data_IF_206388424916
#
_entry.id   IF_206388424916
#
_cell.length_a   1.000
_cell.length_b   1.000
_cell.length_c   1.000
_cell.angle_alpha   90.00
_cell.angle_beta   90.00
_cell.angle_gamma   90.00
#
_symmetry.space_group_name_H-M   'P 1'
#
loop_
_entity.id
_entity.type
_entity.pdbx_description
1 polymer ?
2 water ?
#
# COMPACT_ATOMS: atom_id res chain seq x y z
N UNK A 9 24.36 -13.32 16.40
CA UNK A 9 22.92 -13.23 16.18
C UNK A 9 22.24 -11.98 16.68
N UNK A 10 22.46 -11.64 17.94
CA UNK A 10 21.93 -10.40 18.43
C UNK A 10 22.32 -9.22 17.54
N UNK A 11 23.60 -9.15 17.16
CA UNK A 11 24.09 -8.04 16.38
C UNK A 11 23.35 -7.98 15.02
N UNK A 12 23.08 -9.16 14.51
CA UNK A 12 22.45 -9.25 13.22
C UNK A 12 20.93 -8.92 13.35
N UNK A 13 20.29 -9.42 14.39
CA UNK A 13 18.89 -9.14 14.61
C UNK A 13 18.70 -7.63 14.80
N UNK A 14 19.56 -7.05 15.62
CA UNK A 14 19.50 -5.61 15.85
C UNK A 14 19.77 -4.78 14.58
N UNK A 15 20.70 -5.24 13.75
CA UNK A 15 21.00 -4.47 12.57
C UNK A 15 19.86 -4.57 11.59
N UNK A 16 19.27 -5.75 11.49
CA UNK A 16 18.10 -5.94 10.63
C UNK A 16 17.01 -4.98 11.13
N UNK A 17 16.81 -4.90 12.43
CA UNK A 17 15.74 -4.03 12.87
C UNK A 17 16.05 -2.58 12.50
N UNK A 18 17.31 -2.19 12.58
CA UNK A 18 17.61 -0.79 12.41
C UNK A 18 17.51 -0.41 10.95
N UNK A 19 17.89 -1.34 10.10
CA UNK A 19 17.83 -1.13 8.70
C UNK A 19 16.36 -1.03 8.28
N UNK A 20 15.52 -1.96 8.75
CA UNK A 20 14.09 -1.83 8.47
C UNK A 20 13.48 -0.50 8.95
N UNK A 21 13.83 -0.07 10.16
CA UNK A 21 13.36 1.21 10.70
C UNK A 21 13.79 2.38 9.79
N UNK A 22 15.00 2.28 9.24
CA UNK A 22 15.50 3.31 8.36
C UNK A 22 14.73 3.29 7.02
N UNK A 23 14.49 2.11 6.48
CA UNK A 23 13.78 2.01 5.23
C UNK A 23 12.36 2.56 5.33
N UNK A 24 11.71 2.23 6.42
CA UNK A 24 10.44 2.83 6.69
C UNK A 24 10.47 4.36 6.63
N UNK A 25 11.48 5.01 7.22
CA UNK A 25 11.56 6.47 7.12
C UNK A 25 11.73 6.86 5.66
N UNK A 26 12.60 6.13 4.97
CA UNK A 26 12.95 6.47 3.63
C UNK A 26 11.67 6.47 2.76
N UNK A 27 10.89 5.41 2.93
CA UNK A 27 9.69 5.23 2.19
C UNK A 27 8.68 6.33 2.52
N UNK A 28 8.57 6.70 3.79
CA UNK A 28 7.68 7.79 4.17
C UNK A 28 8.10 9.11 3.52
N UNK A 29 9.41 9.32 3.37
CA UNK A 29 9.86 10.54 2.71
C UNK A 29 9.49 10.49 1.24
N UNK A 30 9.63 9.31 0.63
CA UNK A 30 9.46 9.23 -0.81
C UNK A 30 8.00 9.57 -1.12
N UNK A 31 7.07 9.05 -0.31
CA UNK A 31 5.67 9.34 -0.51
C UNK A 31 5.46 10.85 -0.54
N UNK A 32 6.07 11.55 0.42
CA UNK A 32 5.96 13.01 0.45
C UNK A 32 6.58 13.59 -0.81
N UNK A 33 7.68 13.02 -1.26
CA UNK A 33 8.26 13.56 -2.48
C UNK A 33 7.34 13.40 -3.68
N UNK A 34 6.62 12.28 -3.74
CA UNK A 34 5.80 11.98 -4.92
C UNK A 34 4.61 12.92 -5.02
N UNK A 35 3.99 13.17 -3.88
CA UNK A 35 2.99 14.22 -3.78
C UNK A 35 3.54 15.57 -4.26
N UNK A 36 4.71 15.95 -3.76
CA UNK A 36 5.28 17.28 -4.03
C UNK A 36 5.55 17.40 -5.49
N UNK A 37 6.19 16.38 -6.07
CA UNK A 37 6.43 16.38 -7.51
C UNK A 37 5.09 16.52 -8.27
N UNK A 38 4.05 15.89 -7.75
CA UNK A 38 2.80 15.89 -8.45
C UNK A 38 2.19 17.30 -8.41
N UNK A 39 2.26 17.94 -7.24
CA UNK A 39 1.69 19.26 -7.07
C UNK A 39 2.42 20.20 -8.06
N UNK A 40 3.72 20.00 -8.15
CA UNK A 40 4.56 20.75 -9.06
C UNK A 40 4.25 20.57 -10.53
N UNK A 41 3.71 19.43 -10.91
CA UNK A 41 3.27 19.26 -12.30
C UNK A 41 1.81 19.67 -12.50
N UNK A 42 1.18 20.30 -11.50
CA UNK A 42 -0.18 20.78 -11.73
C UNK A 42 -1.36 19.98 -11.18
N UNK A 43 -1.10 18.82 -10.54
CA UNK A 43 -2.17 17.99 -10.01
C UNK A 43 -2.70 18.56 -8.69
N UNK A 44 -3.99 18.39 -8.42
CA UNK A 44 -4.53 18.73 -7.12
C UNK A 44 -4.33 17.55 -6.11
N UNK A 45 -3.46 17.77 -5.14
CA UNK A 45 -3.17 16.80 -4.10
C UNK A 45 -4.39 16.36 -3.29
N UNK A 46 -5.29 17.28 -2.94
CA UNK A 46 -6.50 16.89 -2.19
C UNK A 46 -7.39 15.93 -3.00
N UNK A 47 -7.54 16.21 -4.29
CA UNK A 47 -8.23 15.26 -5.18
C UNK A 47 -7.51 13.91 -5.28
N UNK A 48 -6.18 13.94 -5.45
CA UNK A 48 -5.43 12.72 -5.48
C UNK A 48 -5.70 11.88 -4.24
N UNK A 49 -5.73 12.52 -3.07
CA UNK A 49 -5.87 11.75 -1.82
C UNK A 49 -7.25 11.15 -1.76
N UNK A 50 -8.25 11.87 -2.27
CA UNK A 50 -9.58 11.31 -2.22
C UNK A 50 -9.58 10.06 -3.14
N UNK A 51 -8.91 10.18 -4.30
CA UNK A 51 -8.91 9.12 -5.29
C UNK A 51 -8.24 7.84 -4.72
N UNK A 52 -7.15 8.05 -4.01
CA UNK A 52 -6.45 6.97 -3.40
C UNK A 52 -7.33 6.25 -2.35
N UNK A 53 -8.12 7.04 -1.64
CA UNK A 53 -9.00 6.51 -0.60
C UNK A 53 -10.11 5.69 -1.23
N UNK A 54 -10.73 6.24 -2.28
CA UNK A 54 -11.74 5.48 -3.00
C UNK A 54 -11.21 4.17 -3.66
N UNK A 55 -10.00 4.20 -4.21
CA UNK A 55 -9.43 2.96 -4.75
C UNK A 55 -9.25 1.95 -3.66
N UNK A 56 -8.96 2.41 -2.44
CA UNK A 56 -8.67 1.49 -1.36
C UNK A 56 -9.96 0.78 -0.97
N UNK A 57 -11.04 1.56 -0.89
CA UNK A 57 -12.35 0.97 -0.67
C UNK A 57 -12.69 -0.02 -1.79
N UNK A 58 -12.62 0.41 -3.06
CA UNK A 58 -12.92 -0.55 -4.16
C UNK A 58 -12.09 -1.82 -4.02
N UNK A 59 -10.80 -1.69 -3.69
CA UNK A 59 -9.89 -2.83 -3.62
C UNK A 59 -10.36 -3.75 -2.52
N UNK A 60 -10.81 -3.15 -1.40
CA UNK A 60 -11.39 -3.96 -0.32
C UNK A 60 -12.61 -4.76 -0.77
N UNK A 61 -13.50 -4.11 -1.52
CA UNK A 61 -14.69 -4.81 -1.98
C UNK A 61 -14.32 -5.90 -2.99
N UNK A 62 -13.39 -5.62 -3.90
CA UNK A 62 -12.94 -6.68 -4.81
C UNK A 62 -12.32 -7.83 -4.05
N UNK A 63 -11.64 -7.54 -2.94
CA UNK A 63 -10.99 -8.62 -2.23
C UNK A 63 -12.06 -9.56 -1.61
N UNK A 64 -13.14 -8.97 -1.12
CA UNK A 64 -14.28 -9.76 -0.62
C UNK A 64 -14.91 -10.58 -1.72
N UNK A 65 -15.05 -10.00 -2.91
CA UNK A 65 -15.66 -10.74 -4.00
C UNK A 65 -14.75 -11.90 -4.42
N UNK A 66 -13.45 -11.64 -4.44
CA UNK A 66 -12.48 -12.66 -4.78
C UNK A 66 -12.53 -13.77 -3.72
N UNK A 67 -12.74 -13.40 -2.45
CA UNK A 67 -12.73 -14.44 -1.41
C UNK A 67 -13.95 -15.33 -1.64
N UNK A 68 -15.07 -14.75 -2.10
CA UNK A 68 -16.29 -15.54 -2.31
C UNK A 68 -16.12 -16.50 -3.52
N UNK A 69 -15.55 -15.96 -4.60
CA UNK A 69 -15.32 -16.78 -5.80
C UNK A 69 -14.43 -17.96 -5.41
N UNK A 70 -13.39 -17.64 -4.63
CA UNK A 70 -12.42 -18.62 -4.20
C UNK A 70 -13.10 -19.75 -3.41
N UNK A 71 -13.88 -19.38 -2.40
CA UNK A 71 -14.71 -20.36 -1.68
C UNK A 71 -15.56 -21.24 -2.60
N UNK A 72 -16.24 -20.60 -3.55
CA UNK A 72 -17.06 -21.36 -4.49
C UNK A 72 -16.18 -22.37 -5.21
N UNK A 73 -15.02 -21.92 -5.70
CA UNK A 73 -14.06 -22.86 -6.29
C UNK A 73 -13.75 -23.99 -5.33
N UNK A 74 -13.38 -23.67 -4.09
CA UNK A 74 -12.97 -24.76 -3.22
C UNK A 74 -14.18 -25.68 -2.93
N UNK A 75 -15.37 -25.11 -2.80
CA UNK A 75 -16.54 -25.92 -2.57
C UNK A 75 -16.93 -26.90 -3.72
N UNK A 76 -16.31 -26.79 -4.91
CA UNK A 76 -16.64 -27.71 -5.99
C UNK A 76 -15.50 -28.66 -6.42
N UNK A 77 -14.26 -28.18 -6.43
CA UNK A 77 -13.11 -28.94 -6.89
C UNK A 77 -12.72 -28.83 -8.38
N UNK A 78 -12.16 -29.92 -8.91
CA UNK A 78 -11.84 -30.01 -10.35
C UNK A 78 -12.91 -30.73 -11.17
#
# INVERSE_FOLDING_TARGET
XDDPVAGDQLKSIVERIERLEEEKKTIADDIKEVYAEAKGNGYDVKVMRKVIAMRKRDANERAEEEAILDLYMQAVGESA
#
